data_IF_599398706775
#
_entry.id   IF_599398706775
#
_cell.length_a   1.000
_cell.length_b   1.000
_cell.length_c   1.000
_cell.angle_alpha   90.00
_cell.angle_beta   90.00
_cell.angle_gamma   90.00
#
_symmetry.space_group_name_H-M   'P 1'
#
loop_
_entity.id
_entity.type
_entity.pdbx_description
1 polymer ?
#
# COMPACT_ATOMS: atom_id res chain seq x y z
N UNK A 1 -4.50 -7.66 24.74
CA UNK A 1 -5.36 -6.46 24.64
C UNK A 1 -6.55 -6.53 23.90
N UNK A 2 -7.36 -5.95 24.00
CA UNK A 2 -8.63 -5.59 22.94
C UNK A 2 -8.38 -3.91 22.01
N UNK A 3 -7.91 -3.41 21.16
CA UNK A 3 -8.30 -2.19 20.66
C UNK A 3 -9.22 -1.93 19.88
N UNK A 4 -10.16 -1.01 20.21
CA UNK A 4 -11.64 -0.11 19.49
C UNK A 4 -10.92 0.12 18.36
N UNK A 5 -11.58 -0.31 17.42
CA UNK A 5 -11.15 -0.21 15.54
C UNK A 5 -12.28 0.11 14.92
N UNK A 6 -12.93 0.91 14.53
CA UNK A 6 -14.41 0.86 13.01
C UNK A 6 -13.66 -0.08 12.28
N UNK A 7 -15.09 -0.96 11.63
CA UNK A 7 -14.82 -1.78 10.67
C UNK A 7 -15.85 -1.12 10.13
N UNK A 8 -15.55 -0.81 8.44
CA UNK A 8 -16.27 -0.02 7.79
C UNK A 8 -16.09 -0.85 6.62
N UNK A 9 -17.57 -0.34 5.66
CA UNK A 9 -18.28 -1.40 4.74
C UNK A 9 -18.50 -0.34 3.59
N UNK A 10 -18.92 -0.51 2.72
CA UNK A 10 -19.30 -0.19 1.51
C UNK A 10 -19.77 -0.31 -0.02
N UNK A 11 -20.60 -0.13 -0.59
CA UNK A 11 -20.71 -0.19 -2.34
C UNK A 11 -19.53 0.80 -2.75
N UNK A 12 -18.88 0.55 -3.93
CA UNK A 12 -18.35 1.80 -4.60
C UNK A 12 -18.32 1.29 -5.93
N UNK A 13 -18.75 2.15 -6.80
CA UNK A 13 -19.03 2.60 -7.94
C UNK A 13 -18.06 3.48 -8.73
N UNK A 14 -17.76 2.94 -9.79
CA UNK A 14 -16.79 3.91 -10.18
C UNK A 14 -16.58 3.90 -12.16
N UNK A 15 -16.77 4.88 -12.34
CA UNK A 15 -16.41 4.98 -13.93
C UNK A 15 -14.71 5.17 -13.83
N UNK A 16 -14.57 4.63 -15.29
CA UNK A 16 -12.76 4.87 -15.11
C UNK A 16 -12.56 4.90 -16.85
N UNK A 17 -11.48 5.62 -16.83
CA UNK A 17 -10.93 6.07 -19.12
C UNK A 17 -9.28 5.55 -18.78
N UNK A 18 -8.82 4.63 -19.51
CA UNK A 18 -7.39 3.85 -19.46
C UNK A 18 -7.06 3.94 -21.22
N UNK A 19 -5.64 4.00 -21.28
CA UNK A 19 -5.09 3.73 -22.30
C UNK A 19 -4.58 2.08 -22.09
N UNK A 20 -4.90 0.67 -22.69
CA UNK A 20 -4.51 -0.35 -22.38
C UNK A 20 -3.21 -0.80 -23.84
N UNK A 21 -2.37 -1.58 -23.30
CA UNK A 21 -1.42 -1.91 -24.01
C UNK A 21 -0.66 -3.46 -24.03
N UNK A 22 -1.03 -3.89 -25.21
CA UNK A 22 -1.01 -5.11 -25.79
C UNK A 22 0.49 -5.37 -26.70
N UNK A 23 1.05 -6.22 -25.88
CA UNK A 23 2.58 -6.27 -26.35
C UNK A 23 2.89 -7.49 -27.53
N UNK A 24 3.31 -7.15 -28.60
CA UNK A 24 3.80 -8.31 -29.73
C UNK A 24 5.33 -7.91 -30.52
N UNK A 25 5.50 -8.74 -31.01
CA UNK A 25 6.73 -9.25 -31.32
C UNK A 25 6.36 -8.42 -32.93
N UNK A 26 7.67 -8.07 -32.96
CA UNK A 26 8.16 -7.88 -34.76
C UNK A 26 9.32 -8.39 -34.91
N UNK A 27 9.99 -8.74 -35.86
CA UNK A 27 10.82 -9.15 -36.95
C UNK A 27 11.42 -7.56 -37.47
N UNK A 28 12.22 -6.96 -36.85
CA UNK A 28 12.74 -5.82 -37.57
C UNK A 28 14.22 -5.84 -38.52
N UNK A 29 14.35 -5.55 -39.74
CA UNK A 29 15.25 -5.53 -40.48
C UNK A 29 16.24 -4.17 -40.68
N UNK A 30 17.76 -4.46 -39.60
CA UNK A 30 18.68 -3.31 -39.74
C UNK A 30 19.56 -3.58 -40.07
N UNK A 31 20.40 -2.86 -41.12
CA UNK A 31 22.15 -2.84 -41.86
C UNK A 31 22.83 -2.20 -40.64
N UNK A 32 24.17 -3.08 -40.34
CA UNK A 32 25.19 -2.63 -39.86
C UNK A 32 26.21 -3.12 -40.26
N UNK A 33 27.50 -2.52 -39.37
CA UNK A 33 28.93 -3.14 -40.11
C UNK A 33 29.82 -4.22 -39.44
N UNK A 34 30.14 -5.38 -39.75
CA UNK A 34 31.02 -6.42 -39.81
C UNK A 34 32.24 -6.13 -38.74
N UNK A 35 32.70 -6.49 -37.62
CA UNK A 35 34.10 -6.30 -37.14
C UNK A 35 35.27 -6.75 -38.79
N UNK A 36 34.97 -6.45 -40.78
CA UNK A 36 35.34 -6.52 -41.38
C UNK A 36 34.99 -5.25 -41.73
N UNK A 37 34.17 -4.47 -41.69
CA UNK A 37 33.99 -3.26 -42.04
C UNK A 37 32.92 -3.08 -43.46
N UNK A 38 32.36 -4.84 -43.48
CA UNK A 38 31.21 -5.08 -44.61
C UNK A 38 29.76 -4.81 -44.26
N UNK A 39 29.15 -3.54 -44.82
CA UNK A 39 27.40 -3.66 -44.49
C UNK A 39 27.22 -4.54 -44.73
N UNK A 40 26.21 -5.41 -43.40
CA UNK A 40 25.89 -6.90 -43.55
C UNK A 40 23.73 -6.33 -43.12
N UNK A 41 23.51 -7.18 -43.56
CA UNK A 41 21.57 -6.84 -42.85
C UNK A 41 21.33 -7.80 -41.84
N UNK A 42 21.18 -7.34 -40.78
CA UNK A 42 20.64 -8.49 -39.69
C UNK A 42 19.16 -8.27 -39.38
N UNK A 43 18.37 -9.40 -38.56
CA UNK A 43 17.49 -9.01 -38.03
C UNK A 43 16.90 -9.22 -36.76
N UNK A 44 16.35 -8.31 -35.68
CA UNK A 44 16.20 -8.61 -34.40
C UNK A 44 14.99 -8.55 -34.39
N UNK A 45 14.63 -9.77 -33.13
CA UNK A 45 13.17 -9.11 -32.50
C UNK A 45 13.02 -8.21 -31.73
N UNK A 46 12.04 -7.17 -31.94
CA UNK A 46 11.51 -6.30 -30.57
C UNK A 46 10.24 -6.33 -30.55
N UNK A 47 10.09 -5.82 -29.20
CA UNK A 47 8.63 -6.54 -28.88
C UNK A 47 8.40 -4.54 -29.16
N UNK A 48 6.96 -3.95 -29.81
CA UNK A 48 6.32 -3.22 -29.47
C UNK A 48 4.97 -3.14 -28.28
N UNK A 49 4.36 -1.94 -28.50
CA UNK A 49 3.29 -2.10 -27.88
C UNK A 49 1.85 -1.25 -28.42
N UNK A 50 1.05 -2.12 -28.91
CA UNK A 50 -0.01 -1.27 -29.36
C UNK A 50 -1.03 -0.95 -28.01
N UNK A 51 -1.86 0.50 -28.67
CA UNK A 51 -2.51 0.84 -27.42
C UNK A 51 -4.10 0.84 -28.09
N UNK A 52 -4.49 0.38 -27.23
CA UNK A 52 -6.26 1.00 -27.39
C UNK A 52 -6.95 1.75 -26.32
N UNK A 53 -7.76 2.45 -25.85
CA UNK A 53 -8.75 3.54 -25.07
C UNK A 53 -9.87 2.11 -24.92
N UNK A 54 -9.90 2.07 -23.36
CA UNK A 54 -10.74 1.28 -22.65
C UNK A 54 -11.57 2.33 -22.04
N UNK A 55 -12.47 2.65 -21.35
CA UNK A 55 -13.55 3.35 -21.14
C UNK A 55 -14.89 2.06 -20.04
N UNK A 56 -15.01 2.15 -19.03
CA UNK A 56 -15.52 1.32 -18.02
C UNK A 56 -16.60 1.71 -17.28
N UNK A 57 -17.20 1.43 -16.53
CA UNK A 57 -17.69 0.72 -14.91
C UNK A 57 -17.12 -0.08 -14.30
N UNK A 58 -16.86 -0.07 -12.90
CA UNK A 58 -16.97 -0.97 -11.64
C UNK A 58 -17.13 -0.97 -10.94
N UNK A 59 -18.03 -1.49 -10.19
CA UNK A 59 -19.16 -1.89 -9.26
C UNK A 59 -18.34 -2.94 -8.37
N UNK A 60 -18.60 -2.72 -7.03
CA UNK A 60 -17.54 -3.62 -6.29
C UNK A 60 -18.13 -3.92 -4.62
N UNK A 61 -17.98 -4.52 -3.70
CA UNK A 61 -18.69 -4.46 -2.90
C UNK A 61 -16.80 -4.04 -1.70
N UNK A 62 -17.03 -2.95 -1.01
CA UNK A 62 -15.20 -2.82 -0.20
C UNK A 62 -15.89 -3.43 1.45
N UNK A 63 -15.66 -4.39 1.47
CA UNK A 63 -15.31 -4.69 2.93
C UNK A 63 -13.98 -5.17 3.67
N UNK A 64 -13.97 -4.89 4.87
CA UNK A 64 -12.95 -4.93 5.82
C UNK A 64 -12.08 -4.12 5.85
N UNK A 65 -11.97 -2.79 5.79
CA UNK A 65 -11.58 -1.68 6.18
C UNK A 65 -12.11 -1.80 7.74
N UNK A 66 -10.60 -1.41 8.19
CA UNK A 66 -10.54 -1.38 9.55
C UNK A 66 -9.48 0.52 9.80
N UNK A 67 -10.21 0.81 10.45
CA UNK A 67 -9.56 2.20 11.29
C UNK A 67 -9.43 2.16 12.85
N UNK A 68 -8.24 2.74 13.04
CA UNK A 68 -7.92 2.68 14.95
C UNK A 68 -9.08 3.61 14.91
N UNK A 69 -9.94 3.11 16.23
CA UNK A 69 -10.74 4.44 17.07
C UNK A 69 -9.94 4.81 18.13
N UNK A 70 -8.66 4.06 18.15
CA UNK A 70 -7.75 4.34 19.68
C UNK A 70 -6.98 5.98 19.13
N UNK A 71 -6.67 7.18 20.12
CA UNK A 71 -5.53 8.39 19.47
C UNK A 71 -4.36 7.65 20.22
N UNK A 72 -3.92 6.49 20.69
CA UNK A 72 -2.45 5.73 21.41
C UNK A 72 -2.18 4.91 20.06
N UNK A 73 -2.59 4.64 19.05
CA UNK A 73 -2.27 3.89 18.32
C UNK A 73 -2.78 4.59 16.68
N UNK A 74 -1.45 4.35 16.08
CA UNK A 74 -1.46 5.26 14.57
C UNK A 74 -2.37 4.44 13.58
N UNK A 75 -3.06 4.90 12.53
CA UNK A 75 -3.82 3.73 11.68
C UNK A 75 -2.90 2.82 10.74
N UNK A 76 -1.79 3.67 10.26
CA UNK A 76 -0.69 2.84 9.52
C UNK A 76 0.02 1.68 10.46
N UNK A 77 0.00 1.92 12.10
CA UNK A 77 0.83 1.10 13.16
C UNK A 77 -1.25 -0.53 12.79
N UNK A 78 -1.68 -0.27 12.95
CA UNK A 78 -2.71 -1.03 12.79
C UNK A 78 -3.04 -1.91 11.62
N UNK A 79 -2.93 -1.34 10.66
CA UNK A 79 -2.57 -1.41 8.96
C UNK A 79 -1.44 -2.08 8.85
N UNK A 80 -0.65 -1.98 9.45
CA UNK A 80 0.78 -3.21 9.59
C UNK A 80 0.59 -3.99 10.02
N UNK A 81 -0.17 -4.78 10.95
CA UNK A 81 -0.46 -6.06 11.87
C UNK A 81 -1.81 -6.45 11.29
N UNK A 82 -2.25 -6.06 9.66
CA UNK A 82 -3.42 -6.91 9.35
C UNK A 82 -2.76 -7.82 8.19
N UNK A 83 -3.70 -9.07 7.87
CA UNK A 83 -5.01 -8.96 8.26
C UNK A 83 -5.33 -9.83 9.28
N UNK A 84 -6.85 -9.21 10.25
CA UNK A 84 -7.33 -9.48 11.34
C UNK A 84 -8.50 -11.10 10.29
N UNK A 85 -8.71 -11.46 11.31
CA UNK A 85 -9.59 -13.23 10.76
C UNK A 85 -11.09 -12.26 11.14
N UNK A 86 -11.76 -11.62 10.24
CA UNK A 86 -13.13 -10.91 11.04
C UNK A 86 -14.39 -11.82 10.79
N UNK A 87 -14.27 -12.96 9.93
CA UNK A 87 -15.24 -14.14 10.07
C UNK A 87 -15.34 -14.42 11.61
N UNK A 88 -14.36 -14.41 12.36
CA UNK A 88 -14.49 -14.72 13.86
C UNK A 88 -15.28 -13.51 14.73
N UNK A 89 -15.34 -12.64 14.07
CA UNK A 89 -16.17 -11.46 14.91
C UNK A 89 -17.37 -12.50 15.81
N UNK A 90 -17.51 -11.84 16.82
CA UNK A 90 -18.96 -12.67 17.40
C UNK A 90 -19.30 -10.87 18.61
N UNK A 91 -20.24 -11.11 18.38
CA UNK A 91 -21.25 -10.13 19.15
C UNK A 91 -20.56 -10.26 20.82
N UNK A 92 -20.25 -8.26 20.93
CA UNK A 92 -20.05 -8.17 22.25
C UNK A 92 -20.75 -8.66 23.33
N UNK A 93 -19.96 -9.37 24.51
CA UNK A 93 -19.85 -9.66 25.40
C UNK A 93 -18.92 -9.58 26.43
N UNK A 94 -19.15 -9.10 28.14
CA UNK A 94 -18.01 -8.45 28.73
C UNK A 94 -17.55 -9.94 29.18
N UNK A 95 -17.87 -11.36 29.12
CA UNK A 95 -17.34 -12.57 29.23
C UNK A 95 -16.31 -12.66 28.33
N UNK A 96 -16.22 -12.02 27.03
CA UNK A 96 -15.08 -12.42 25.67
C UNK A 96 -13.98 -11.74 26.03
N UNK A 97 -14.23 -10.34 27.03
CA UNK A 97 -12.93 -9.84 27.07
C UNK A 97 -12.61 -9.70 28.66
N UNK A 98 -13.19 -10.61 29.15
CA UNK A 98 -12.59 -10.77 31.22
C UNK A 98 -11.51 -11.42 30.91
N UNK A 99 -10.46 -10.52 32.19
CA UNK A 99 -8.88 -10.77 31.87
C UNK A 99 -8.42 -10.46 31.03
N UNK A 100 -8.55 -9.35 30.18
CA UNK A 100 -8.27 -9.35 29.07
C UNK A 100 -8.35 -7.39 29.75
N UNK A 101 -7.21 -6.60 29.18
CA UNK A 101 -7.25 -4.96 28.88
C UNK A 101 -8.02 -4.38 27.89
N UNK A 102 -8.95 -4.05 28.08
CA UNK A 102 -9.72 -3.09 26.33
C UNK A 102 -9.78 -1.81 26.57
N UNK A 103 -9.46 -0.95 25.20
CA UNK A 103 -9.38 0.56 25.80
C UNK A 103 -10.86 0.97 24.83
N UNK A 104 -11.14 2.03 25.66
CA UNK A 104 -12.67 2.76 24.70
C UNK A 104 -12.14 3.52 23.87
N UNK A 105 -13.34 3.65 23.09
CA UNK A 105 -12.72 4.80 21.77
C UNK A 105 -12.41 6.05 22.10
N UNK A 106 -11.23 6.87 22.17
CA UNK A 106 -10.86 7.77 22.21
C UNK A 106 -10.94 8.92 20.65
N UNK A 107 -10.92 8.28 19.59
CA UNK A 107 -11.51 8.92 18.97
C UNK A 107 -12.76 9.26 18.28
N UNK A 108 -13.20 10.56 17.97
CA UNK A 108 -14.89 10.70 17.48
C UNK A 108 -15.14 9.31 16.09
N UNK A 109 -16.24 8.97 15.85
CA UNK A 109 -16.76 8.43 14.89
C UNK A 109 -16.87 9.04 13.63
N UNK A 110 -17.03 10.07 14.19
CA UNK A 110 -17.23 11.10 12.60
C UNK A 110 -15.70 11.25 12.02
N UNK A 111 -14.83 11.26 12.76
CA UNK A 111 -13.58 11.56 11.77
C UNK A 111 -12.94 9.95 11.49
N UNK A 112 -13.40 9.30 12.36
CA UNK A 112 -12.82 7.28 11.94
C UNK A 112 -14.02 7.50 10.62
N UNK A 113 -15.07 7.54 10.37
CA UNK A 113 -15.74 7.63 9.38
C UNK A 113 -14.91 8.23 7.67
N UNK A 114 -14.65 9.38 8.61
CA UNK A 114 -14.23 10.55 7.51
C UNK A 114 -12.87 9.27 6.95
N UNK A 115 -12.31 9.03 7.42
CA UNK A 115 -11.06 8.33 7.63
C UNK A 115 -11.25 6.57 6.80
N UNK A 116 -12.23 6.32 6.84
CA UNK A 116 -12.11 5.34 6.89
C UNK A 116 -12.54 5.31 4.83
N UNK A 117 -13.29 6.19 4.61
CA UNK A 117 -14.34 6.56 3.40
C UNK A 117 -12.55 6.73 2.72
N UNK A 118 -11.81 7.54 2.89
CA UNK A 118 -11.02 8.22 2.29
C UNK A 118 -10.01 6.93 1.90
N UNK A 119 -9.48 5.87 2.97
CA UNK A 119 -8.84 4.74 2.52
C UNK A 119 -9.22 4.08 2.15
N UNK A 120 -10.87 4.13 1.88
CA UNK A 120 -11.77 2.81 0.68
C UNK A 120 -11.97 3.77 -0.57
N UNK A 121 -11.96 4.73 -1.03
CA UNK A 121 -11.54 5.35 -2.42
C UNK A 121 -10.33 4.96 -2.61
N UNK A 122 -9.01 5.03 -1.81
CA UNK A 122 -7.74 5.04 -2.01
C UNK A 122 -7.40 3.48 -2.43
N UNK A 123 -7.94 2.56 -1.95
CA UNK A 123 -7.84 1.07 -2.26
C UNK A 123 -9.05 0.26 -3.27
N UNK A 124 -10.23 1.15 -3.51
CA UNK A 124 -10.61 0.82 -4.98
C UNK A 124 -9.90 1.60 -5.86
N UNK A 125 -9.10 2.73 -5.88
CA UNK A 125 -8.31 3.35 -6.93
C UNK A 125 -7.20 2.41 -7.47
N UNK A 126 -6.29 1.59 -5.91
CA UNK A 126 -5.50 0.70 -6.55
C UNK A 126 -5.93 -0.56 -6.99
N UNK A 127 -6.75 -1.34 -6.61
CA UNK A 127 -7.64 -2.52 -7.05
C UNK A 127 -8.05 -2.34 -8.57
N UNK A 128 -8.26 -1.16 -8.98
CA UNK A 128 -8.75 -0.70 -10.52
C UNK A 128 -7.32 -1.00 -10.90
N UNK A 129 -6.80 0.12 -10.73
CA UNK A 129 -5.11 -0.18 -11.14
C UNK A 129 -4.55 -1.77 -11.37
N UNK A 130 -4.33 -2.53 -10.44
CA UNK A 130 -4.36 -4.15 -10.55
C UNK A 130 -5.81 -4.57 -11.55
N UNK A 131 -6.61 -4.58 -11.97
CA UNK A 131 -8.11 -4.45 -12.48
C UNK A 131 -7.23 -4.33 -13.99
N UNK A 132 -6.91 -3.68 -14.28
CA UNK A 132 -6.68 -3.32 -15.95
C UNK A 132 -6.42 -4.62 -16.65
N UNK A 133 -6.99 -4.66 -17.93
CA UNK A 133 -6.86 -5.79 -18.59
C UNK A 133 -5.54 -5.25 -19.53
N UNK A 134 -4.84 -6.46 -20.54
CA UNK A 134 -3.73 -6.22 -21.10
C UNK A 134 -2.26 -6.30 -20.39
N UNK A 135 -0.97 -6.23 -20.83
CA UNK A 135 -0.03 -5.94 -20.50
C UNK A 135 0.62 -4.86 -19.61
N UNK A 136 0.14 -3.50 -19.87
CA UNK A 136 0.39 -2.73 -19.50
C UNK A 136 -0.44 -1.63 -19.62
N UNK A 137 -0.78 -0.28 -18.73
CA UNK A 137 -2.22 0.69 -18.85
C UNK A 137 -1.78 1.79 -18.59
N UNK A 138 -1.89 2.94 -19.06
CA UNK A 138 -1.54 4.43 -18.98
C UNK A 138 -2.71 5.34 -18.87
N UNK A 139 -2.36 6.35 -18.49
CA UNK A 139 -4.18 7.69 -18.35
C UNK A 139 -4.81 6.88 -17.78
N UNK A 140 -4.42 6.39 -16.79
CA UNK A 140 -5.77 6.15 -15.91
C UNK A 140 -6.37 6.78 -14.94
N UNK A 141 -7.40 7.25 -15.41
CA UNK A 141 -8.63 8.32 -14.76
C UNK A 141 -9.55 7.16 -13.88
N UNK A 142 -10.38 7.88 -13.02
CA UNK A 142 -11.42 7.11 -12.89
C UNK A 142 -12.09 8.10 -11.23
N UNK A 143 -13.16 7.89 -11.18
CA UNK A 143 -14.17 9.04 -10.43
C UNK A 143 -14.79 7.30 -9.58
N UNK A 144 -14.53 7.48 -8.56
CA UNK A 144 -15.69 6.08 -7.22
C UNK A 144 -16.73 6.93 -6.49
N UNK A 145 -17.51 6.90 -6.33
CA UNK A 145 -18.89 6.83 -5.76
C UNK A 145 -19.17 5.92 -4.65
N UNK A 146 -18.78 6.15 -3.63
CA UNK A 146 -19.33 5.09 -2.55
C UNK A 146 -20.62 5.43 -1.99
N UNK A 147 -21.79 4.22 -1.63
CA UNK A 147 -23.27 4.36 -1.61
C UNK A 147 -23.28 3.45 -0.01
N UNK A 148 -23.86 3.21 0.78
CA UNK A 148 -24.65 2.15 1.70
C UNK A 148 -23.24 1.77 2.83
N UNK A 149 -22.67 2.51 2.70
CA UNK A 149 -21.56 3.49 3.94
C UNK A 149 -21.76 3.19 5.26
N UNK A 150 -21.12 2.22 5.82
CA UNK A 150 -21.83 1.44 7.24
C UNK A 150 -20.71 1.50 8.39
N UNK A 151 -20.64 1.89 9.31
CA UNK A 151 -19.31 1.97 10.09
C UNK A 151 -19.49 1.06 11.77
N UNK A 152 -18.91 0.46 12.19
CA UNK A 152 -19.47 -0.24 13.17
C UNK A 152 -18.07 -0.69 14.08
N UNK A 153 -18.33 -0.52 15.58
CA UNK A 153 -16.92 -0.68 16.20
C UNK A 153 -16.84 -1.65 16.72
N UNK A 154 -15.62 -2.57 16.57
CA UNK A 154 -15.20 -3.44 17.20
C UNK A 154 -14.00 -3.23 17.46
N UNK A 155 -13.81 -4.35 18.47
CA UNK A 155 -12.80 -4.49 19.56
C UNK A 155 -11.67 -6.20 18.80
N UNK A 156 -10.65 -5.71 18.43
CA UNK A 156 -9.97 -6.24 17.87
C UNK A 156 -8.60 -6.76 19.07
N UNK A 157 -8.74 -8.25 18.63
CA UNK A 157 -7.31 -8.90 19.93
C UNK A 157 -5.89 -8.40 19.25
N UNK A 158 -4.76 -7.43 20.01
CA UNK A 158 -3.79 -7.49 19.66
C UNK A 158 -2.88 -7.27 20.69
N UNK A 159 -1.45 -7.77 21.04
CA UNK A 159 -0.82 -6.97 21.75
C UNK A 159 -0.08 -6.29 21.57
N UNK A 160 0.27 -5.13 22.53
CA UNK A 160 1.11 -3.78 22.14
C UNK A 160 2.25 -3.70 23.49
N UNK A 161 3.00 -3.43 23.16
CA UNK A 161 4.18 -3.07 23.72
C UNK A 161 4.76 -1.96 23.32
N UNK A 162 4.81 -1.30 24.45
CA UNK A 162 5.86 0.44 24.56
C UNK A 162 7.28 0.38 25.19
N UNK A 163 7.89 0.22 24.36
CA UNK A 163 9.00 0.69 24.39
C UNK A 163 9.96 1.99 24.21
N UNK A 164 10.54 2.89 25.38
CA UNK A 164 11.29 3.88 25.38
C UNK A 164 12.59 3.52 25.38
N UNK A 165 13.29 3.62 24.69
CA UNK A 165 14.84 3.56 24.14
C UNK A 165 15.95 4.88 24.90
N UNK A 166 15.31 5.89 24.33
CA UNK A 166 16.07 6.94 25.21
C UNK A 166 15.07 7.56 25.73
N UNK A 167 15.38 8.53 26.54
CA UNK A 167 14.52 9.55 27.68
C UNK A 167 14.54 10.67 26.45
N UNK A 168 15.12 10.54 25.51
CA UNK A 168 15.27 11.74 24.42
C UNK A 168 14.24 11.89 23.39
N UNK A 169 13.83 10.79 23.31
CA UNK A 169 12.42 10.36 21.74
C UNK A 169 11.47 9.57 22.66
N UNK A 170 10.49 10.00 21.45
CA UNK A 170 8.84 9.70 21.50
C UNK A 170 9.46 8.17 22.15
N UNK A 171 8.38 6.92 22.92
CA UNK A 171 8.32 5.40 22.92
C UNK A 171 7.25 5.01 21.58
N UNK A 172 8.71 3.85 21.26
CA UNK A 172 8.78 3.40 20.72
C UNK A 172 6.66 2.41 20.25
N UNK A 173 6.17 2.22 19.83
CA UNK A 173 4.95 1.54 19.87
C UNK A 173 5.22 0.00 18.69
N UNK A 174 5.20 -1.07 19.32
CA UNK A 174 5.04 -2.43 18.48
C UNK A 174 4.19 -2.94 19.04
N UNK A 175 3.06 -3.30 17.70
CA UNK A 175 1.61 -4.36 17.88
C UNK A 175 2.10 -5.58 17.04
N UNK A 176 1.83 -6.45 17.81
CA UNK A 176 1.44 -7.81 17.24
C UNK A 176 -0.30 -8.16 17.29
N UNK A 177 -0.63 -8.65 15.60
CA UNK A 177 -1.88 -9.35 15.86
C UNK A 177 -2.23 -10.33 16.85
N UNK A 178 -2.84 -10.34 17.50
CA UNK A 178 -3.71 -11.20 18.77
C UNK A 178 -4.07 -12.56 18.01
N UNK A 179 -4.51 -12.89 16.74
CA UNK A 179 -4.69 -14.04 16.34
C UNK A 179 -3.76 -14.35 15.34
N UNK A 180 -2.75 -13.78 14.31
CA UNK A 180 -1.93 -14.29 13.31
C UNK A 180 -0.78 -14.18 14.06
N UNK A 181 -0.54 -13.50 15.15
CA UNK A 181 1.24 -13.06 15.79
C UNK A 181 2.03 -12.10 14.78
N UNK A 182 1.58 -11.80 13.79
CA UNK A 182 2.02 -10.92 12.77
C UNK A 182 2.59 -9.40 13.48
N UNK A 183 3.50 -8.86 13.47
CA UNK A 183 4.38 -7.87 14.50
C UNK A 183 4.12 -6.72 13.24
N UNK A 184 3.88 -5.17 13.47
CA UNK A 184 3.97 -4.20 13.02
C UNK A 184 4.44 -3.23 14.30
N UNK A 185 5.03 -1.90 13.92
CA UNK A 185 5.54 -1.09 14.60
C UNK A 185 6.16 0.05 13.74
N UNK A 186 6.55 1.23 14.62
CA UNK A 186 7.44 1.90 13.55
C UNK A 186 8.79 1.78 14.51
N UNK A 187 9.58 1.45 13.24
CA UNK A 187 11.24 1.67 13.76
C UNK A 187 11.64 2.85 13.51
N UNK A 188 12.38 3.68 14.72
CA UNK A 188 12.67 4.95 15.05
C UNK A 188 13.71 4.91 13.80
N UNK A 189 13.96 5.87 12.44
CA UNK A 189 14.73 6.22 11.78
C UNK A 189 15.00 7.65 12.47
N UNK A 190 16.65 7.24 12.12
CA UNK A 190 17.51 8.63 12.67
C UNK A 190 18.07 8.89 11.29
N UNK A 191 17.46 10.58 10.68
CA UNK A 191 17.85 11.05 9.71
C UNK A 191 19.25 11.36 9.71
N UNK A 192 19.82 11.44 10.73
CA UNK A 192 21.14 11.96 10.48
C UNK A 192 21.82 10.87 10.30
N UNK A 193 21.89 9.39 10.62
CA UNK A 193 22.13 7.86 9.96
C UNK A 193 21.96 7.94 8.45
N UNK A 194 20.71 8.18 8.38
CA UNK A 194 20.64 8.05 7.14
C UNK A 194 20.87 9.29 6.12
N UNK A 195 21.01 9.96 5.83
CA UNK A 195 21.64 11.09 6.24
C UNK A 195 23.28 10.63 5.25
N UNK A 196 23.94 10.59 6.48
CA UNK A 196 25.14 9.76 6.61
C UNK A 196 25.79 8.60 5.23
N UNK A 197 24.38 7.92 5.55
CA UNK A 197 24.51 6.83 4.42
C UNK A 197 24.12 7.45 3.06
N UNK A 198 23.20 7.97 2.92
CA UNK A 198 22.97 8.61 1.32
C UNK A 198 24.48 9.57 1.36
N UNK A 199 24.24 10.15 1.46
CA UNK A 199 26.08 11.07 1.77
C UNK A 199 26.87 10.15 0.98
N UNK A 200 27.41 8.93 1.95
CA UNK A 200 28.91 8.31 1.46
C UNK A 200 28.45 7.61 -0.10
N UNK A 201 27.07 7.10 -0.45
CA UNK A 201 26.65 6.40 -1.44
C UNK A 201 26.86 7.34 -2.41
N UNK A 202 26.49 8.63 -2.87
CA UNK A 202 27.01 9.67 -3.44
C UNK A 202 28.02 10.25 -3.65
N UNK A 203 29.13 10.19 -2.46
CA UNK A 203 30.19 10.39 -2.86
C UNK A 203 31.04 9.34 -3.56
N UNK A 204 30.55 7.99 -3.38
CA UNK A 204 31.40 6.65 -4.26
C UNK A 204 31.06 6.62 -5.30
N UNK A 205 29.75 7.39 -5.54
CA UNK A 205 29.14 7.43 -7.06
C UNK A 205 30.00 8.65 -8.28
N UNK A 206 30.06 9.78 -7.34
CA UNK A 206 30.78 10.63 -7.67
C UNK A 206 32.54 10.20 -8.09
N UNK A 207 32.87 9.39 -7.18
CA UNK A 207 34.27 9.15 -7.24
C UNK A 207 34.67 7.90 -8.23
N UNK A 208 33.22 7.09 -8.59
CA UNK A 208 33.72 6.40 -9.70
C UNK A 208 33.31 6.46 -10.86
N UNK A 209 32.31 7.99 -11.44
CA UNK A 209 32.45 8.41 -12.23
C UNK A 209 33.46 9.14 -12.96
N UNK A 210 34.24 9.93 -11.86
CA UNK A 210 35.35 10.89 -11.81
C UNK A 210 36.65 9.89 -12.35
N UNK A 211 36.37 8.70 -11.92
CA UNK A 211 37.68 8.09 -12.17
C UNK A 211 37.40 7.03 -14.16
N UNK A 212 35.99 6.81 -13.87
CA UNK A 212 35.86 6.58 -15.38
C UNK A 212 36.17 7.75 -16.57
N UNK A 213 35.79 9.06 -16.10
CA UNK A 213 36.14 10.01 -17.19
C UNK A 213 37.51 10.69 -16.98
N UNK A 214 38.34 10.00 -16.40
CA UNK A 214 40.18 9.88 -16.37
C UNK A 214 40.91 8.86 -17.01
N UNK A 215 39.90 7.89 -17.66
CA UNK A 215 40.35 6.81 -18.75
C UNK A 215 39.84 6.99 -19.67
#
# INVERSE_FOLDING_TARGET
>A
MYLPAYLYGAVADTQYSASIGENYTETETYTTTDSNGKRVTRTRTVTKTEWRSLTGQHSCYVLDVIVTASKGTDNDSLEAIEPFDLRALRRYSPSIITGWLAELPSKDQATCFQLAHSETIAKVGSQLKNFMPGDSHRNLEHRTQLSREVIDLVLLPIWCFAVRYDENQPPVQILVNGQTGRVGGSVPTSTTKIALVVGAVLLFIAFIVLLSAMQ
#
